data_IF_495581000682
#
_entry.id   IF_495581000682
#
_cell.length_a   1.000
_cell.length_b   1.000
_cell.length_c   1.000
_cell.angle_alpha   90.00
_cell.angle_beta   90.00
_cell.angle_gamma   90.00
#
_symmetry.space_group_name_H-M   'P 1'
#
loop_
_entity.id
_entity.type
_entity.pdbx_description
1 polymer ?
#
# COMPACT_ATOMS: atom_id res chain seq x y z
N UNK A 1 26.85 -3.97 -4.57
CA UNK A 1 25.53 -5.30 -4.78
C UNK A 1 25.80 -6.23 -2.73
N UNK A 2 24.51 -6.86 -2.50
CA UNK A 2 24.42 -7.20 -1.17
C UNK A 2 23.45 -8.74 -1.80
N UNK A 3 23.46 -9.81 -0.55
CA UNK A 3 22.79 -10.53 -1.27
C UNK A 3 21.49 -10.85 -0.23
N UNK A 4 20.33 -10.95 -0.47
CA UNK A 4 19.05 -11.17 0.50
C UNK A 4 18.59 -12.39 0.09
N UNK A 5 18.19 -13.21 1.28
CA UNK A 5 17.57 -14.33 0.97
C UNK A 5 16.34 -14.42 1.99
N UNK A 6 15.28 -14.40 0.75
CA UNK A 6 13.50 -14.55 1.78
C UNK A 6 12.96 -16.03 1.16
N UNK A 7 12.35 -16.45 1.79
CA UNK A 7 11.74 -17.44 1.33
C UNK A 7 12.27 -18.78 0.92
N UNK A 8 13.95 -18.85 0.81
CA UNK A 8 14.81 -19.64 0.42
C UNK A 8 15.46 -19.66 -0.80
N UNK A 9 14.97 -18.03 -1.25
CA UNK A 9 15.26 -17.63 -2.54
C UNK A 9 16.59 -16.50 -2.22
N UNK A 10 17.38 -16.57 -3.31
CA UNK A 10 18.57 -15.42 -2.82
C UNK A 10 19.05 -14.56 -3.91
N UNK A 11 18.74 -13.54 -3.72
CA UNK A 11 18.15 -11.88 -4.81
C UNK A 11 20.16 -11.47 -4.79
N UNK A 12 20.47 -11.01 -5.63
CA UNK A 12 22.01 -9.99 -5.72
C UNK A 12 21.09 -8.77 -5.69
N UNK A 13 21.51 -8.04 -5.23
CA UNK A 13 20.67 -6.27 -5.07
C UNK A 13 21.27 -5.53 -4.89
N UNK A 14 21.14 -4.79 -5.31
CA UNK A 14 22.06 -2.95 -4.85
C UNK A 14 20.71 -2.01 -4.00
N UNK A 15 19.51 -2.38 -4.04
CA UNK A 15 18.35 -1.59 -3.36
C UNK A 15 17.43 -2.64 -3.26
N UNK A 16 16.76 -2.02 -2.17
CA UNK A 16 15.54 -3.06 -1.47
C UNK A 16 13.99 -1.33 -1.78
N UNK A 17 12.93 -1.60 -2.62
CA UNK A 17 12.24 -0.95 -2.42
C UNK A 17 10.68 -1.72 -1.21
N UNK A 18 9.75 -0.85 -0.40
CA UNK A 18 9.17 -1.37 0.34
C UNK A 18 7.93 -0.81 -0.11
N UNK A 19 6.55 -1.28 -0.20
CA UNK A 19 5.49 -0.99 -0.13
C UNK A 19 5.11 -0.44 1.55
N UNK A 20 3.90 0.40 1.87
CA UNK A 20 3.70 0.64 3.01
C UNK A 20 2.90 0.02 3.64
N UNK A 21 1.38 0.14 3.54
CA UNK A 21 0.17 -0.22 3.95
C UNK A 21 0.06 -1.59 3.79
N UNK A 22 0.31 -2.52 4.83
CA UNK A 22 0.22 -3.85 4.31
C UNK A 22 1.50 -5.13 4.67
N UNK A 23 2.16 -4.04 4.53
CA UNK A 23 3.92 -4.39 4.67
C UNK A 23 4.49 -3.77 5.60
N UNK A 24 4.78 -2.56 5.62
CA UNK A 24 5.50 -2.06 7.17
C UNK A 24 4.66 -1.79 8.17
N UNK A 25 3.49 -1.54 7.97
CA UNK A 25 2.25 -0.71 8.95
C UNK A 25 1.19 -1.91 8.66
N UNK A 26 0.49 -2.14 9.73
CA UNK A 26 -0.94 -3.18 9.75
C UNK A 26 -1.70 -2.32 9.17
N UNK A 27 -2.22 -2.68 8.06
CA UNK A 27 -3.31 -2.23 7.07
C UNK A 27 -5.08 -1.72 7.82
N UNK A 28 -5.26 -3.19 8.23
CA UNK A 28 -6.35 -2.60 9.26
C UNK A 28 -6.59 -1.00 10.15
N UNK A 29 -5.02 -1.53 11.37
CA UNK A 29 -5.08 -0.50 12.26
C UNK A 29 -5.15 0.81 11.68
N UNK A 30 -4.36 0.86 10.52
CA UNK A 30 -3.96 2.42 10.12
C UNK A 30 -5.34 3.10 8.91
N UNK A 31 -6.08 2.20 8.37
CA UNK A 31 -7.15 2.54 7.79
C UNK A 31 -8.30 2.03 8.14
N UNK A 32 -8.30 1.02 8.68
CA UNK A 32 -9.97 0.75 9.39
C UNK A 32 -10.59 1.50 9.12
N UNK A 33 -10.87 2.68 10.23
CA UNK A 33 -11.40 3.79 11.11
C UNK A 33 -11.54 4.77 9.83
N UNK A 34 -10.87 4.92 9.22
CA UNK A 34 -10.82 6.15 7.73
C UNK A 34 -11.85 5.18 6.75
N UNK A 35 -11.29 4.16 6.76
CA UNK A 35 -13.11 3.16 5.52
C UNK A 35 -14.06 3.21 6.42
N UNK A 36 -14.57 3.23 7.26
CA UNK A 36 -15.39 2.95 8.44
C UNK A 36 -16.57 4.43 8.23
N UNK A 37 -15.33 5.24 8.15
CA UNK A 37 -15.87 6.50 8.28
C UNK A 37 -16.64 7.16 7.00
N UNK A 38 -15.36 6.78 5.71
CA UNK A 38 -15.94 6.60 4.12
C UNK A 38 -17.52 6.25 4.15
N UNK A 39 -17.37 4.87 4.64
CA UNK A 39 -18.77 4.06 4.07
C UNK A 39 -19.83 4.76 4.80
N UNK A 40 -19.59 4.83 6.28
CA UNK A 40 -21.12 5.34 6.80
C UNK A 40 -21.20 7.16 6.54
N UNK A 41 -20.02 7.87 6.25
CA UNK A 41 -20.67 9.19 5.72
C UNK A 41 -21.20 9.35 4.16
N UNK A 42 -20.84 8.62 2.92
CA UNK A 42 -20.97 8.50 1.79
C UNK A 42 -22.70 7.89 1.95
N UNK A 43 -22.95 6.74 2.87
CA UNK A 43 -24.42 6.04 2.82
C UNK A 43 -25.03 6.96 3.47
N UNK A 44 -25.22 7.46 4.52
CA UNK A 44 -25.72 8.39 5.48
C UNK A 44 -26.75 7.11 6.07
N UNK A 45 -28.02 7.10 6.13
CA UNK A 45 -28.42 6.27 6.71
C UNK A 45 -29.02 5.41 5.99
N UNK A 46 -28.65 4.96 4.62
CA UNK A 46 -29.45 3.96 3.99
C UNK A 46 -28.41 2.61 3.54
N UNK A 47 -29.38 1.93 4.55
CA UNK A 47 -28.70 0.64 5.02
C UNK A 47 -28.36 -0.20 3.76
N UNK A 48 -29.08 -0.66 2.24
CA UNK A 48 -28.43 -1.02 1.33
C UNK A 48 -27.14 -0.33 0.62
N UNK A 49 -27.41 0.94 0.76
CA UNK A 49 -25.99 1.62 -0.30
C UNK A 49 -24.68 1.30 0.67
N UNK A 50 -24.89 1.56 2.21
CA UNK A 50 -24.06 1.53 3.10
C UNK A 50 -23.17 0.06 2.95
N UNK A 51 -24.03 -1.26 2.94
CA UNK A 51 -22.96 -2.47 2.29
C UNK A 51 -23.00 -2.68 1.00
N UNK A 52 -23.45 -1.91 -0.13
CA UNK A 52 -22.73 -2.12 -1.56
C UNK A 52 -21.39 -1.26 -1.78
N UNK A 53 -21.47 -0.01 -0.66
CA UNK A 53 -20.16 1.04 -0.50
C UNK A 53 -19.03 -0.07 0.22
N UNK A 54 -19.82 -0.64 1.23
CA UNK A 54 -18.74 -1.67 1.88
C UNK A 54 -17.78 -2.53 0.99
N UNK A 55 -18.82 -3.21 0.18
CA UNK A 55 -18.57 -4.47 -0.91
C UNK A 55 -17.88 -4.39 -2.02
N UNK A 56 -17.83 -3.15 -2.36
CA UNK A 56 -17.39 -2.37 -3.43
C UNK A 56 -15.82 -1.54 -3.33
N UNK A 57 -15.49 -1.03 -1.95
CA UNK A 57 -14.59 -0.86 -1.63
C UNK A 57 -13.91 -1.59 -0.77
N UNK A 58 -14.13 -2.61 -0.65
CA UNK A 58 -13.42 -3.36 0.03
C UNK A 58 -13.29 -3.71 1.61
N UNK A 59 -14.53 -2.82 2.55
CA UNK A 59 -14.77 -2.81 3.94
C UNK A 59 -15.72 -4.25 4.67
N UNK A 60 -15.54 -4.74 5.43
CA UNK A 60 -16.29 -5.88 5.79
C UNK A 60 -16.60 -5.05 6.89
N UNK A 61 -18.44 -5.02 6.90
CA UNK A 61 -18.53 -4.23 7.93
C UNK A 61 -18.82 -5.19 9.69
N UNK A 62 -18.99 -6.48 9.25
CA UNK A 62 -18.84 -7.17 11.02
C UNK A 62 -17.67 -6.99 11.47
N UNK A 63 -16.69 -7.08 11.16
CA UNK A 63 -15.46 -7.42 11.42
C UNK A 63 -14.74 -6.00 11.41
N UNK A 64 -15.11 -4.94 10.77
CA UNK A 64 -14.24 -3.36 10.09
C UNK A 64 -12.93 -3.64 9.51
N UNK A 65 -13.09 -5.32 9.14
CA UNK A 65 -11.58 -5.64 8.50
C UNK A 65 -11.38 -5.04 6.58
N UNK A 66 -10.09 -4.65 6.22
CA UNK A 66 -10.35 -4.40 5.08
C UNK A 66 -9.93 -5.42 4.32
N UNK A 67 -10.82 -5.57 2.93
CA UNK A 67 -10.49 -6.88 1.94
C UNK A 67 -9.23 -7.09 1.40
N UNK A 68 -9.03 -7.95 1.55
CA UNK A 68 -7.65 -7.80 0.76
C UNK A 68 -7.56 -8.02 -0.83
N UNK A 69 -7.18 -7.19 -1.59
CA UNK A 69 -6.94 -6.55 -3.00
C UNK A 69 -7.91 -5.79 -3.14
N UNK A 70 -9.26 -5.19 -1.80
CA UNK A 70 -10.15 -4.43 -2.01
C UNK A 70 -9.45 -2.88 -2.47
N UNK A 71 -10.87 -2.01 -2.97
CA UNK A 71 -10.28 -0.47 -3.19
C UNK A 71 -9.67 -0.24 -2.19
N UNK A 72 -10.01 -0.14 -0.99
CA UNK A 72 -9.26 0.17 0.26
C UNK A 72 -7.77 -0.37 0.66
N UNK A 73 -7.80 -1.41 0.25
CA UNK A 73 -6.20 -1.78 0.16
C UNK A 73 -5.50 -1.42 -1.10
N UNK A 74 -5.76 -1.40 -1.98
CA UNK A 74 -4.96 -1.04 -2.98
C UNK A 74 -5.09 0.07 -4.06
N UNK A 75 -6.10 0.82 -3.53
CA UNK A 75 -6.75 1.93 -4.56
C UNK A 75 -5.68 3.30 -4.13
N UNK A 76 -6.14 4.16 -4.76
CA UNK A 76 -5.92 5.27 -4.72
C UNK A 76 -7.14 6.24 -4.24
N UNK A 77 -6.65 7.41 -3.52
CA UNK A 77 -8.12 8.32 -2.75
C UNK A 77 -8.90 8.70 -4.19
N UNK A 78 -8.50 8.72 -5.54
CA UNK A 78 -9.01 9.08 -6.54
C UNK A 78 -10.02 7.99 -6.85
N UNK A 79 -9.45 6.74 -6.90
CA UNK A 79 -10.32 5.50 -7.13
C UNK A 79 -11.09 5.16 -6.26
N UNK A 80 -11.08 5.26 -4.80
CA UNK A 80 -11.88 5.31 -4.07
C UNK A 80 -13.11 6.39 -4.07
N UNK A 81 -12.46 7.51 -4.96
CA UNK A 81 -13.62 8.66 -5.06
C UNK A 81 -14.46 8.14 -6.11
N UNK A 82 -14.24 7.63 -7.16
CA UNK A 82 -15.21 7.22 -8.44
C UNK A 82 -15.74 6.19 -7.99
N UNK A 83 -15.40 5.61 -7.07
CA UNK A 83 -16.31 4.03 -6.87
C UNK A 83 -17.09 4.79 -6.14
N UNK A 84 -17.12 5.42 -5.25
CA UNK A 84 -18.06 6.13 -4.62
C UNK A 84 -19.60 6.94 -5.44
N UNK A 85 -18.75 7.12 -6.20
CA UNK A 85 -19.91 8.05 -7.40
C UNK A 85 -20.27 6.96 -8.06
N UNK A 86 -19.90 5.68 -8.61
CA UNK A 86 -20.69 4.86 -9.39
C UNK A 86 -21.54 3.87 -8.37
N UNK A 87 -21.30 4.01 -6.99
CA UNK A 87 -21.84 3.20 -6.66
C UNK A 87 -23.37 4.13 -5.93
N UNK A 88 -23.15 5.61 -5.78
CA UNK A 88 -24.19 6.03 -5.35
C UNK A 88 -24.94 6.26 -6.04
N UNK A 89 -24.92 6.62 -7.87
CA UNK A 89 -25.33 6.46 -8.88
C UNK A 89 -26.37 5.55 -8.88
N UNK A 90 -25.88 4.05 -8.53
CA UNK A 90 -26.56 2.81 -9.09
C UNK A 90 -27.54 3.08 -7.94
N UNK A 91 -27.68 3.68 -6.83
CA UNK A 91 -28.89 3.90 -5.90
C UNK A 91 -29.64 4.79 -6.26
N UNK A 92 -29.38 5.63 -7.53
CA UNK A 92 -30.15 7.07 -7.81
C UNK A 92 -29.79 8.17 -7.45
N UNK A 93 -28.56 8.42 -6.54
CA UNK A 93 -28.32 9.56 -6.11
C UNK A 93 -26.91 10.24 -7.15
N UNK A 94 -27.73 11.12 -7.62
CA UNK A 94 -26.78 11.88 -9.22
C UNK A 94 -26.01 12.78 -8.55
N UNK A 95 -25.52 13.58 -9.62
CA UNK A 95 -24.81 14.87 -10.20
C UNK A 95 -24.33 15.45 -8.83
N UNK A 96 -24.76 16.63 -8.43
CA UNK A 96 -24.15 17.86 -7.62
C UNK A 96 -24.56 16.79 -5.73
N UNK A 97 -25.19 15.90 -5.80
CA UNK A 97 -25.74 15.37 -4.23
C UNK A 97 -24.69 14.27 -4.28
N UNK A 98 -24.46 13.56 -5.36
CA UNK A 98 -23.27 12.10 -5.16
C UNK A 98 -22.07 12.83 -5.12
N UNK A 99 -21.49 14.06 -5.95
CA UNK A 99 -20.16 14.71 -5.37
C UNK A 99 -20.30 15.16 -3.80
N UNK A 100 -21.21 16.05 -3.48
CA UNK A 100 -21.37 15.94 -1.95
C UNK A 100 -21.36 14.63 -1.22
N UNK A 101 -21.44 13.65 -1.48
CA UNK A 101 -21.67 12.77 -0.59
C UNK A 101 -20.46 12.29 -0.29
N UNK A 102 -19.45 12.09 -1.85
CA UNK A 102 -18.25 11.38 -1.69
C UNK A 102 -17.53 12.98 -1.17
N UNK A 103 -17.66 13.96 -1.06
CA UNK A 103 -16.17 15.15 -1.19
C UNK A 103 -16.65 14.82 0.75
N UNK A 104 -17.79 14.45 1.26
CA UNK A 104 -18.60 14.85 2.50
C UNK A 104 -17.34 13.08 2.95
N UNK A 105 -17.46 12.02 2.35
CA UNK A 105 -16.83 10.80 3.15
C UNK A 105 -15.56 11.16 2.94
N UNK A 106 -14.51 12.04 1.67
CA UNK A 106 -13.39 11.51 1.54
C UNK A 106 -13.03 12.61 2.82
N UNK A 107 -13.32 13.86 3.49
CA UNK A 107 -13.55 14.66 4.02
C UNK A 107 -12.89 14.38 5.70
N UNK A 108 -14.35 13.30 6.10
CA UNK A 108 -14.23 12.40 7.13
C UNK A 108 -13.58 11.46 7.43
N UNK A 109 -12.85 11.20 5.94
CA UNK A 109 -12.01 9.60 6.27
C UNK A 109 -10.41 10.46 6.21
N UNK A 110 -10.15 11.51 5.80
CA UNK A 110 -8.92 12.45 6.26
C UNK A 110 -8.98 12.80 7.40
N UNK A 111 -9.80 13.31 8.26
CA UNK A 111 -9.88 13.58 9.90
C UNK A 111 -10.17 11.83 10.42
N UNK A 112 -10.53 11.34 10.33
CA UNK A 112 -10.11 9.84 11.11
C UNK A 112 -8.95 9.36 10.88
N UNK A 113 -8.16 9.54 9.63
CA UNK A 113 -7.21 9.36 9.49
C UNK A 113 -6.01 9.12 9.73
N UNK A 114 -6.05 10.79 10.44
CA UNK A 114 -5.36 11.83 10.95
C UNK A 114 -4.83 11.30 12.45
N UNK A 115 -5.76 10.06 12.61
CA UNK A 115 -5.36 9.01 14.37
C UNK A 115 -5.01 8.04 14.15
N UNK A 116 -4.56 7.80 13.01
CA UNK A 116 -4.31 6.13 12.31
C UNK A 116 -2.97 5.45 13.57
N UNK A 117 -3.45 4.81 13.76
CA UNK A 117 -2.84 3.82 14.22
C UNK A 117 -1.75 3.24 13.93
N UNK A 118 -0.54 3.62 13.47
CA UNK A 118 0.33 3.14 12.68
C UNK A 118 1.20 1.76 13.30
N UNK A 119 0.86 0.36 13.50
CA UNK A 119 0.90 -0.72 14.01
C UNK A 119 2.02 -1.25 13.15
N UNK A 120 3.59 -1.46 13.45
CA UNK A 120 4.42 -2.02 13.06
C UNK A 120 4.11 -3.66 12.36
N UNK A 121 4.51 -4.14 11.23
CA UNK A 121 4.72 -5.23 11.25
C UNK A 121 5.85 -6.26 11.33
N UNK A 122 6.01 -6.75 12.04
CA UNK A 122 7.46 -7.07 12.68
C UNK A 122 8.31 -6.19 12.64
N UNK A 123 9.77 -6.33 13.26
CA UNK A 123 10.73 -5.88 12.85
C UNK A 123 11.25 -4.74 11.87
N UNK A 124 10.54 -3.86 11.62
CA UNK A 124 10.45 -2.84 10.10
C UNK A 124 12.11 -2.18 10.30
N UNK A 125 12.08 -1.69 11.73
CA UNK A 125 13.58 -0.54 11.91
C UNK A 125 14.69 -0.92 11.82
N UNK A 126 14.50 -2.60 12.41
CA UNK A 126 15.89 -3.73 12.72
C UNK A 126 16.10 -4.25 11.21
N UNK A 127 15.07 -4.80 10.21
CA UNK A 127 15.13 -5.01 8.76
C UNK A 127 15.83 -3.64 8.21
N UNK A 128 15.57 -2.47 8.13
CA UNK A 128 15.98 -1.55 7.53
C UNK A 128 17.54 -0.73 7.99
N UNK A 129 17.36 -1.65 9.34
CA UNK A 129 19.27 -1.14 9.44
C UNK A 129 20.12 -2.36 8.79
N UNK A 130 19.83 -3.31 9.08
CA UNK A 130 20.39 -4.45 8.34
C UNK A 130 20.42 -4.61 7.24
N UNK A 131 19.42 -3.91 6.49
CA UNK A 131 19.97 -3.72 4.99
C UNK A 131 20.84 -2.51 4.95
N UNK A 132 20.82 -1.51 5.41
CA UNK A 132 21.28 -0.44 4.80
C UNK A 132 22.96 -0.40 5.61
N UNK A 133 23.43 -1.40 6.60
CA UNK A 133 24.34 -0.93 7.15
C UNK A 133 25.18 -2.33 6.34
N UNK A 134 24.50 -2.96 5.67
CA UNK A 134 25.13 -4.39 3.93
C UNK A 134 25.65 -3.47 3.17
N UNK A 135 24.96 -2.31 3.40
CA UNK A 135 25.00 -1.26 1.73
C UNK A 135 24.07 -1.50 0.57
N UNK A 136 22.69 -1.52 1.31
CA UNK A 136 21.76 -1.53 0.23
C UNK A 136 21.07 -0.19 0.52
N UNK A 137 20.54 0.49 -1.14
CA UNK A 137 19.90 1.50 -1.22
C UNK A 137 18.17 0.97 -0.46
N UNK A 138 17.72 2.14 0.05
CA UNK A 138 16.43 1.60 0.53
C UNK A 138 14.95 2.91 -0.25
N UNK A 139 14.46 2.27 -0.28
CA UNK A 139 12.97 3.26 -0.93
C UNK A 139 11.72 2.89 -0.07
N UNK A 140 10.63 3.97 0.08
CA UNK A 140 8.86 3.80 -0.05
C UNK A 140 8.94 3.89 -1.05
N UNK A 141 7.60 2.90 -1.57
CA UNK A 141 6.92 3.29 -2.82
C UNK A 141 5.20 3.00 -2.57
N UNK A 142 4.42 3.76 -2.03
CA UNK A 142 2.94 3.74 -1.69
C UNK A 142 2.26 4.67 -2.71
N UNK A 143 1.01 3.84 -2.59
CA UNK A 143 -0.16 4.67 -2.96
C UNK A 143 -0.50 6.12 -2.59
N UNK A 144 -0.28 6.10 -1.19
CA UNK A 144 -0.73 6.65 -0.09
C UNK A 144 -0.28 8.24 -0.40
N UNK A 145 -0.75 9.48 -0.02
CA UNK A 145 -0.27 10.85 -0.21
C UNK A 145 1.50 11.09 0.67
N UNK A 146 1.90 11.85 0.29
CA UNK A 146 3.57 12.17 0.98
C UNK A 146 3.36 12.69 2.27
N UNK A 147 2.50 13.25 3.03
CA UNK A 147 2.15 13.49 4.57
C UNK A 147 1.82 12.19 5.24
N UNK A 148 1.30 11.49 4.46
CA UNK A 148 0.76 10.40 5.40
C UNK A 148 1.97 9.01 5.43
N UNK A 149 2.76 8.96 4.29
CA UNK A 149 4.02 8.38 4.13
C UNK A 149 5.12 9.06 5.29
N UNK A 150 5.20 10.40 5.22
CA UNK A 150 6.09 10.51 6.41
C UNK A 150 5.56 10.33 7.82
N UNK A 151 4.51 10.56 8.09
CA UNK A 151 4.50 10.19 9.11
C UNK A 151 3.92 9.04 9.85
N UNK A 152 3.94 7.63 8.77
CA UNK A 152 4.99 6.48 9.20
C UNK A 152 6.30 6.20 8.89
N UNK A 153 7.07 7.26 7.97
CA UNK A 153 8.94 7.17 8.46
C UNK A 153 9.19 7.79 9.60
N UNK A 154 8.61 8.59 9.95
CA UNK A 154 8.75 9.18 11.50
C UNK A 154 8.01 7.91 12.54
N UNK A 155 7.29 7.64 12.64
CA UNK A 155 6.58 6.36 13.43
C UNK A 155 7.27 5.58 13.37
N UNK A 156 8.05 4.77 12.14
CA UNK A 156 8.60 3.76 11.93
C UNK A 156 9.94 3.90 12.30
N UNK A 157 11.11 4.73 12.19
CA UNK A 157 11.98 5.65 13.02
C UNK A 157 13.24 4.89 11.22
N UNK A 158 12.53 4.88 10.77
CA UNK A 158 13.67 4.97 9.13
C UNK A 158 13.88 6.06 8.79
N UNK A 159 13.26 7.09 8.60
CA UNK A 159 14.03 8.28 7.75
C UNK A 159 15.09 8.39 7.27
N UNK A 160 16.32 8.45 8.30
CA UNK A 160 17.14 8.65 7.77
C UNK A 160 18.28 7.40 7.22
N UNK A 161 17.54 6.07 7.14
CA UNK A 161 17.74 5.19 6.22
C UNK A 161 17.30 5.20 5.02
N UNK A 162 16.49 6.02 4.32
CA UNK A 162 16.28 6.16 3.01
C UNK A 162 16.60 6.83 2.09
N UNK A 163 16.93 6.40 0.95
CA UNK A 163 17.71 7.04 -0.05
C UNK A 163 16.58 7.73 -1.10
N UNK A 164 15.04 7.12 -0.99
CA UNK A 164 14.18 7.40 -1.43
C UNK A 164 12.43 7.26 -1.59
N UNK A 165 11.40 8.24 -1.44
CA UNK A 165 10.29 8.09 -1.72
C UNK A 165 8.98 8.21 -2.84
N UNK A 166 8.33 7.59 -3.45
CA UNK A 166 7.46 7.61 -4.09
C UNK A 166 6.07 7.59 -3.37
N UNK A 167 5.78 8.78 -3.69
CA UNK A 167 4.09 8.71 -2.87
C UNK A 167 3.01 8.70 -4.35
N UNK A 168 1.58 8.28 -3.93
CA UNK A 168 0.72 8.15 -4.45
C UNK A 168 0.14 9.83 -5.57
N UNK A 169 0.86 11.01 -4.47
CA UNK A 169 0.14 12.34 -5.47
C UNK A 169 1.55 13.16 -6.37
N UNK A 170 2.34 12.23 -6.59
CA UNK A 170 3.29 12.95 -7.61
C UNK A 170 3.02 12.62 -8.95
N UNK A 171 2.08 12.43 -9.57
CA UNK A 171 1.26 12.08 -10.59
C UNK A 171 1.89 10.97 -11.37
N UNK A 172 2.89 10.14 -11.18
CA UNK A 172 2.81 8.89 -11.86
C UNK A 172 1.86 7.85 -12.05
N UNK A 173 1.26 6.69 -12.89
CA UNK A 173 0.43 6.12 -12.80
C UNK A 173 0.66 4.89 -11.32
N UNK A 174 -0.37 4.96 -11.37
CA UNK A 174 -0.43 4.45 -10.12
C UNK A 174 -0.29 2.72 -10.04
N UNK A 175 0.30 1.99 -9.22
CA UNK A 175 0.57 0.22 -9.19
C UNK A 175 -1.10 -0.39 -9.15
N UNK A 176 -1.15 -1.13 -10.52
CA UNK A 176 0.10 -2.06 -10.79
C UNK A 176 0.95 -1.72 -11.92
N UNK A 177 1.15 0.00 -12.48
CA UNK A 177 1.98 0.47 -13.90
C UNK A 177 3.24 0.21 -12.79
N UNK A 178 4.50 0.24 -13.71
CA UNK A 178 5.77 0.39 -13.49
C UNK A 178 6.32 1.47 -12.99
N UNK A 179 5.39 2.95 -13.27
CA UNK A 179 6.05 4.08 -13.14
C UNK A 179 6.59 4.44 -11.23
N UNK A 180 6.31 4.09 -11.02
CA UNK A 180 6.42 4.07 -9.42
C UNK A 180 7.72 3.44 -8.78
N UNK A 181 7.78 2.48 -9.30
CA UNK A 181 8.79 1.52 -9.03
C UNK A 181 10.06 1.68 -9.94
N UNK A 182 10.27 2.24 -11.08
CA UNK A 182 10.84 3.01 -12.51
C UNK A 182 11.64 4.30 -11.53
N UNK A 183 10.54 4.88 -10.88
CA UNK A 183 10.87 6.58 -10.60
C UNK A 183 11.70 6.09 -9.47
N UNK A 184 11.43 5.19 -8.09
CA UNK A 184 12.52 4.60 -7.16
C UNK A 184 13.38 4.23 -7.25
N UNK A 185 13.78 3.73 -8.06
CA UNK A 185 14.92 3.17 -9.05
C UNK A 185 15.91 4.45 -9.19
N UNK A 186 15.22 5.28 -10.58
CA UNK A 186 16.19 6.17 -11.04
C UNK A 186 16.80 7.19 -9.70
N UNK A 187 15.66 7.45 -8.63
CA UNK A 187 15.92 8.39 -7.40
C UNK A 187 17.41 7.43 -6.60
N UNK A 188 17.08 5.94 -6.47
CA UNK A 188 18.36 5.69 -5.58
C UNK A 188 19.44 5.26 -6.61
N UNK A 189 19.31 5.89 -7.77
CA UNK A 189 20.24 5.60 -8.85
C UNK A 189 21.04 4.16 -9.59
N UNK A 190 19.61 3.06 -9.10
CA UNK A 190 20.02 1.72 -9.88
C UNK A 190 19.13 1.49 -10.98
N UNK A 191 19.43 0.34 -11.69
CA UNK A 191 18.65 -0.24 -12.71
C UNK A 191 17.18 -0.89 -11.89
N UNK A 192 16.04 -1.03 -12.38
CA UNK A 192 15.16 -1.68 -11.60
C UNK A 192 16.46 -3.39 -11.78
N UNK A 193 16.45 -4.08 -12.97
CA UNK A 193 17.05 -4.96 -12.40
C UNK A 193 17.97 -5.75 -11.40
N UNK A 194 18.63 -4.92 -10.56
CA UNK A 194 19.40 -4.94 -9.23
C UNK A 194 18.26 -4.09 -8.01
N UNK A 195 16.89 -3.94 -8.41
CA UNK A 195 16.04 -3.50 -7.00
C UNK A 195 15.28 -4.82 -6.76
N UNK A 196 15.35 -5.21 -5.39
CA UNK A 196 14.08 -5.92 -4.88
C UNK A 196 13.04 -5.34 -4.83
N UNK A 197 11.71 -5.63 -4.42
CA UNK A 197 10.40 -4.95 -4.60
C UNK A 197 9.92 -5.77 -2.95
N UNK A 198 9.08 -5.43 -2.16
CA UNK A 198 8.56 -6.17 -1.08
C UNK A 198 7.20 -5.58 -1.31
N UNK A 199 5.95 -5.81 -1.13
CA UNK A 199 5.06 -5.74 -1.08
C UNK A 199 4.02 -6.76 -0.44
N UNK A 200 2.64 -6.51 -0.56
CA UNK A 200 1.48 -7.84 0.27
C UNK A 200 0.62 -8.17 -0.76
N UNK A 201 0.49 -6.98 -1.44
CA UNK A 201 -1.00 -7.49 -2.85
C UNK A 201 -0.41 -7.53 -4.49
N UNK A 202 -1.05 -8.12 -5.08
CA UNK A 202 -0.98 -8.56 -6.65
C UNK A 202 -1.02 -7.12 -7.10
N UNK A 203 -1.26 -6.20 -6.59
CA UNK A 203 -0.63 -4.64 -7.26
C UNK A 203 0.73 -4.66 -7.19
N UNK A 204 1.45 -4.98 -5.88
CA UNK A 204 2.59 -4.94 -5.85
C UNK A 204 3.63 -6.12 -6.64
N UNK A 205 3.16 -7.39 -6.69
CA UNK A 205 3.81 -8.39 -7.64
C UNK A 205 3.62 -7.68 -9.24
N UNK A 206 1.87 -7.38 -9.38
CA UNK A 206 2.28 -6.99 -10.64
C UNK A 206 2.83 -5.86 -11.39
N UNK A 207 3.28 -4.84 -10.40
CA UNK A 207 4.16 -3.41 -10.88
C UNK A 207 5.88 -3.79 -11.05
N UNK A 208 5.64 -4.83 -9.91
CA UNK A 208 7.53 -5.04 -9.82
C UNK A 208 7.53 -6.08 -11.06
N UNK A 209 7.17 -6.90 -11.53
CA UNK A 209 7.21 -7.82 -12.55
C UNK A 209 7.06 -6.86 -14.23
N UNK A 210 5.85 -5.58 -14.21
CA UNK A 210 5.91 -5.03 -15.16
C UNK A 210 7.18 -3.86 -15.03
N UNK A 211 7.95 -3.14 -14.31
CA UNK A 211 9.34 -2.35 -13.53
C UNK A 211 10.05 -3.66 -13.96
N UNK A 212 10.22 -4.94 -14.32
CA UNK A 212 11.37 -5.18 -14.59
C UNK A 212 12.53 -5.54 -13.24
N UNK A 213 11.50 -5.29 -12.20
CA UNK A 213 12.35 -6.08 -10.78
C UNK A 213 12.82 -7.21 -10.60
N UNK A 214 14.52 -7.12 -9.97
CA UNK A 214 15.05 -8.44 -9.70
C UNK A 214 13.94 -9.68 -9.02
N UNK A 215 13.27 -9.21 -8.80
CA UNK A 215 12.08 -10.02 -7.82
C UNK A 215 11.40 -9.46 -7.15
N UNK A 216 10.02 -9.86 -6.73
CA UNK A 216 9.25 -9.61 -5.73
C UNK A 216 8.81 -10.47 -4.73
N UNK A 217 9.17 -10.12 -3.61
CA UNK A 217 8.99 -10.59 -2.43
C UNK A 217 7.24 -10.01 -1.91
N UNK A 218 6.06 -11.19 -1.61
CA UNK A 218 5.13 -10.57 -0.93
C UNK A 218 5.26 -10.95 1.01
N UNK A 219 4.84 -10.51 1.39
CA UNK A 219 4.79 -10.65 2.60
C UNK A 219 3.07 -10.25 3.66
N UNK A 220 3.25 -11.30 4.63
CA UNK A 220 1.54 -11.70 5.18
C UNK A 220 1.19 -12.99 4.25
N UNK A 221 -0.12 -12.61 4.20
CA UNK A 221 -1.04 -13.95 3.73
C UNK A 221 -1.65 -13.27 2.43
N UNK A 222 -1.05 -12.79 1.36
CA UNK A 222 -1.38 -12.86 -0.03
C UNK A 222 -2.51 -13.34 -0.75
N UNK A 223 -3.63 -12.66 -1.68
CA UNK A 223 -4.21 -13.67 -2.38
C UNK A 223 -3.65 -14.11 -3.37
N UNK A 224 -4.63 -15.80 -3.74
CA UNK A 224 -4.23 -16.60 -4.85
C UNK A 224 -4.14 -15.66 -6.05
N UNK A 225 -4.24 -14.41 -6.32
CA UNK A 225 -3.86 -13.91 -7.80
C UNK A 225 -2.52 -13.49 -7.47
N UNK A 226 -1.99 -12.82 -6.47
CA UNK A 226 -1.09 -12.25 -5.67
C UNK A 226 0.21 -13.40 -6.31
N UNK A 227 -0.50 -14.65 -5.34
CA UNK A 227 0.57 -15.97 -5.59
C UNK A 227 1.10 -16.43 -7.01
N UNK A 228 0.20 -16.26 -7.81
CA UNK A 228 -0.02 -16.42 -9.31
C UNK A 228 1.46 -15.39 -9.86
N UNK A 229 1.59 -14.64 -9.83
CA UNK A 229 2.56 -13.45 -9.86
C UNK A 229 3.88 -13.68 -8.91
N UNK A 230 3.86 -14.06 -7.73
CA UNK A 230 5.29 -14.58 -7.33
C UNK A 230 5.29 -15.37 -6.55
N UNK A 231 6.23 -16.38 -6.28
CA UNK A 231 6.22 -18.20 -5.55
C UNK A 231 7.02 -17.05 -4.05
N UNK A 232 7.69 -16.24 -4.17
CA UNK A 232 8.17 -16.06 -2.86
C UNK A 232 7.56 -15.03 -2.12
N UNK A 233 7.31 -15.70 -0.62
CA UNK A 233 6.16 -15.19 -0.04
C UNK A 233 6.80 -15.29 1.84
N UNK A 234 7.17 -14.79 2.46
CA UNK A 234 7.27 -14.65 3.75
C UNK A 234 6.31 -13.94 4.66
N UNK A 235 6.48 -14.10 6.37
CA UNK A 235 5.56 -14.23 6.98
C UNK A 235 5.82 -12.11 6.79
N UNK A 236 6.71 -11.27 7.36
CA UNK A 236 6.73 -10.52 7.29
C UNK A 236 8.38 -10.08 6.68
N UNK A 237 8.42 -8.76 6.63
CA UNK A 237 9.93 -7.98 6.54
C UNK A 237 11.12 -8.37 7.40
N UNK A 238 10.38 -8.28 8.32
CA UNK A 238 12.00 -9.04 9.57
C UNK A 238 12.18 -10.64 8.90
N UNK A 239 11.51 -11.59 7.56
CA UNK A 239 11.63 -12.39 7.38
C UNK A 239 13.48 -12.66 6.18
N UNK A 240 13.42 -11.23 5.71
CA UNK A 240 14.69 -11.28 4.97
C UNK A 240 15.56 -11.27 5.67
N UNK A 241 16.70 -12.01 5.07
CA UNK A 241 17.77 -12.37 5.71
C UNK A 241 19.35 -12.01 4.51
N UNK A 242 19.96 -11.36 5.10
CA UNK A 242 21.61 -10.57 5.07
C UNK A 242 22.24 -12.03 4.77
N UNK A 243 23.26 -12.67 3.36
CA UNK A 243 23.89 -13.83 3.32
C UNK A 243 25.06 -13.23 2.72
#
# INVERSE_FOLDING_TARGET
MIRVEAGGVVFEVEAVAFDKDGTLIDLDAAWGPAARAWVETAAARHVRLRQDLAAQLGLDLDTGRLVTGGTFAVGTVGQLYETTLAVLSDHGVHGAEAQRAAAAARATSAIAGEARNLVPLGDVAGTFRALNEAGARLAIVSSDDRTAIDAAVVALGIGSLLDAVVSGDEGFDPKPAPDVLTEAARRMGVEPARMLYVGDSWVDAAAGQAAGVVGTVLVGNPSSEARELTSVVVPGVDSLRMV
#
